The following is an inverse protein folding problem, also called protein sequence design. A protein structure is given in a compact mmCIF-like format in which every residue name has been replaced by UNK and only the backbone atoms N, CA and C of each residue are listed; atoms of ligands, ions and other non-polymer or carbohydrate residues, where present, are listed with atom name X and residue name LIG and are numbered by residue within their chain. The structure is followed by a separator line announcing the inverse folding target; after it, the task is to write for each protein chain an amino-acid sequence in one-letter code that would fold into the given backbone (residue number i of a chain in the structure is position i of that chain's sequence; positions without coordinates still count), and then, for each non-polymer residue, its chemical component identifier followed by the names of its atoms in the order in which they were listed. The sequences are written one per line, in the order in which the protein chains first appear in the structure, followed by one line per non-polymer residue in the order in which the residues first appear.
data_IF_563428371988
#
_entry.id   IF_563428371988
#
_cell.length_a   1.000
_cell.length_b   1.000
_cell.length_c   1.000
_cell.angle_alpha   90.00
_cell.angle_beta   90.00
_cell.angle_gamma   90.00
#
_symmetry.space_group_name_H-M   'P 1'
#
loop_
_entity.id
_entity.type
_entity.pdbx_description
1 polymer ?
#
# COMPACT_ATOMS: atom_id res chain seq x y z
N UNK A 1 32.06 1.61 -61.17
CA UNK A 1 30.54 1.48 -60.22
C UNK A 1 30.68 1.65 -59.27
N UNK A 2 30.72 2.81 -58.59
CA UNK A 2 30.60 3.06 -57.37
C UNK A 2 29.13 2.75 -56.75
N UNK A 3 28.66 2.30 -56.22
CA UNK A 3 27.62 1.91 -54.98
C UNK A 3 27.74 3.07 -53.48
N UNK A 4 27.34 4.38 -53.89
CA UNK A 4 27.33 5.01 -52.85
C UNK A 4 25.56 5.41 -52.73
N UNK A 5 25.17 4.49 -51.82
CA UNK A 5 23.80 4.40 -51.82
C UNK A 5 23.59 4.85 -50.43
N UNK A 6 23.19 6.45 -49.94
CA UNK A 6 22.15 6.67 -48.91
C UNK A 6 21.65 5.77 -47.13
N UNK A 7 22.45 5.79 -46.91
CA UNK A 7 22.22 6.11 -45.50
C UNK A 7 21.96 7.08 -44.79
N UNK A 8 21.46 8.30 -45.30
CA UNK A 8 21.47 9.73 -44.70
C UNK A 8 19.95 9.51 -44.53
N UNK A 9 18.77 8.85 -44.71
CA UNK A 9 17.56 8.90 -44.29
C UNK A 9 17.00 8.71 -42.89
N UNK A 10 17.70 7.50 -42.65
CA UNK A 10 17.29 7.22 -41.07
C UNK A 10 17.71 8.02 -39.44
N UNK A 11 18.84 8.48 -40.21
CA UNK A 11 19.38 9.58 -39.11
C UNK A 11 18.73 10.97 -38.87
N UNK A 12 18.12 11.74 -40.16
CA UNK A 12 17.52 12.63 -39.83
C UNK A 12 16.00 12.43 -39.72
N UNK A 13 15.27 11.23 -39.84
CA UNK A 13 13.99 10.54 -39.08
C UNK A 13 14.08 10.46 -37.41
N UNK A 14 15.49 9.69 -37.41
CA UNK A 14 15.27 9.87 -35.82
C UNK A 14 15.66 11.32 -34.87
N UNK A 15 16.44 12.07 -35.45
CA UNK A 15 16.62 12.98 -34.83
C UNK A 15 15.07 13.91 -34.25
N UNK A 16 14.46 14.01 -35.38
CA UNK A 16 12.98 14.61 -35.07
C UNK A 16 12.18 13.68 -33.63
N UNK A 17 11.59 12.60 -33.98
CA UNK A 17 11.35 11.84 -32.96
C UNK A 17 12.49 12.13 -31.44
N UNK A 18 13.49 12.60 -31.55
CA UNK A 18 13.82 12.91 -30.40
C UNK A 18 13.58 14.50 -29.55
N UNK A 19 13.11 14.85 -30.57
CA UNK A 19 12.27 16.96 -30.23
C UNK A 19 10.95 17.04 -30.10
N UNK A 20 10.13 15.46 -30.25
CA UNK A 20 9.04 15.42 -29.86
C UNK A 20 8.50 16.54 -28.35
N UNK A 21 7.89 17.47 -28.74
CA UNK A 21 6.72 17.91 -27.53
C UNK A 21 7.06 17.01 -26.32
N UNK A 22 7.62 17.08 -25.11
CA UNK A 22 6.59 16.09 -24.08
C UNK A 22 5.42 15.59 -24.27
N UNK A 23 4.20 16.90 -24.18
CA UNK A 23 2.68 16.31 -24.28
C UNK A 23 2.68 15.09 -25.60
N UNK A 24 3.37 14.97 -26.29
CA UNK A 24 3.48 13.86 -27.60
C UNK A 24 3.97 12.88 -26.35
N UNK A 25 5.09 12.57 -25.77
CA UNK A 25 5.76 12.19 -25.25
C UNK A 25 4.82 11.18 -24.12
N UNK A 26 3.48 12.22 -23.51
CA UNK A 26 2.60 12.05 -22.15
C UNK A 26 1.41 11.22 -23.45
N UNK A 27 1.15 11.95 -24.67
CA UNK A 27 0.10 10.89 -25.11
C UNK A 27 0.43 9.74 -25.63
N UNK A 28 1.67 9.29 -25.98
CA UNK A 28 2.16 7.97 -26.34
C UNK A 28 1.65 7.06 -25.13
N UNK A 29 2.64 7.52 -24.00
CA UNK A 29 2.72 6.79 -23.10
C UNK A 29 0.88 6.40 -22.42
N UNK A 30 0.38 7.41 -22.23
CA UNK A 30 -1.28 7.22 -21.94
C UNK A 30 -1.69 6.04 -23.18
N UNK A 31 -1.34 5.87 -24.08
CA UNK A 31 -1.79 4.55 -25.24
C UNK A 31 -1.18 3.42 -24.54
N UNK A 32 0.21 3.15 -24.61
CA UNK A 32 0.92 2.02 -24.23
C UNK A 32 0.10 1.71 -22.46
N UNK A 33 -0.38 2.48 -21.55
CA UNK A 33 -1.18 2.64 -20.13
C UNK A 33 -2.55 2.00 -20.54
N UNK A 34 -3.15 2.48 -21.74
CA UNK A 34 -4.44 2.14 -21.69
C UNK A 34 -4.23 0.59 -22.21
N UNK A 35 -3.09 0.47 -23.21
CA UNK A 35 -3.22 -1.01 -23.68
C UNK A 35 -2.36 -1.94 -22.72
N UNK A 36 -1.77 -1.47 -21.80
CA UNK A 36 -1.02 -2.56 -20.96
C UNK A 36 0.28 -2.72 -21.59
N UNK A 37 1.01 -2.07 -22.65
CA UNK A 37 2.00 -2.39 -24.20
C UNK A 37 3.09 -2.24 -22.96
N UNK A 38 3.75 -2.69 -22.10
CA UNK A 38 4.93 -2.60 -21.22
C UNK A 38 6.26 -2.77 -22.02
N UNK A 39 5.96 -3.69 -23.33
CA UNK A 39 7.14 -3.86 -24.29
C UNK A 39 7.04 -2.99 -25.15
N UNK A 40 5.91 -2.19 -26.14
CA UNK A 40 6.63 -0.97 -26.56
C UNK A 40 7.06 -0.27 -25.84
N UNK A 41 6.16 0.23 -24.60
CA UNK A 41 7.25 0.98 -23.79
C UNK A 41 8.47 0.51 -23.15
N UNK A 42 8.69 -0.40 -22.78
CA UNK A 42 10.34 -0.63 -22.99
C UNK A 42 11.65 -0.75 -24.70
N UNK A 43 10.87 -1.06 -25.23
CA UNK A 43 11.15 -0.68 -26.75
C UNK A 43 11.83 0.52 -26.95
N UNK A 44 10.43 1.72 -26.49
CA UNK A 44 10.44 2.89 -26.93
C UNK A 44 11.64 3.77 -25.66
N UNK A 45 11.60 3.19 -24.29
CA UNK A 45 13.08 3.53 -23.64
C UNK A 45 14.75 3.74 -24.03
N UNK A 46 14.52 2.17 -24.73
CA UNK A 46 15.84 2.35 -25.54
C UNK A 46 16.43 3.16 -27.03
N UNK A 47 15.26 3.89 -27.31
CA UNK A 47 15.51 4.51 -28.76
C UNK A 47 16.29 5.65 -28.64
N UNK A 48 16.82 6.64 -27.07
CA UNK A 48 17.22 7.65 -26.79
C UNK A 48 17.34 8.12 -25.67
N UNK A 49 18.17 8.57 -25.44
CA UNK A 49 18.73 9.40 -24.03
C UNK A 49 16.90 10.22 -23.85
N UNK A 50 16.19 11.02 -24.51
CA UNK A 50 15.19 11.54 -24.22
C UNK A 50 13.84 10.75 -24.33
N UNK A 51 13.84 9.71 -25.01
CA UNK A 51 13.01 8.89 -24.45
C UNK A 51 13.03 7.83 -23.13
N UNK A 52 14.65 7.37 -23.01
CA UNK A 52 14.52 6.61 -21.62
C UNK A 52 14.08 7.79 -20.69
N UNK A 53 14.84 9.28 -20.26
CA UNK A 53 13.83 9.63 -19.30
C UNK A 53 12.73 10.05 -19.21
N UNK A 54 11.72 9.39 -20.11
CA UNK A 54 10.62 10.04 -19.83
C UNK A 54 9.72 8.50 -19.84
N UNK A 55 10.01 7.05 -20.08
CA UNK A 55 9.39 5.89 -20.26
C UNK A 55 10.27 5.30 -18.83
N UNK A 56 11.45 5.36 -18.25
CA UNK A 56 11.70 4.78 -17.67
C UNK A 56 10.89 4.85 -16.17
N UNK A 57 10.83 5.94 -15.74
CA UNK A 57 10.19 6.60 -14.87
C UNK A 57 8.53 5.33 -14.16
N UNK A 58 8.02 5.12 -15.56
CA UNK A 58 7.00 4.43 -15.04
C UNK A 58 6.70 3.15 -15.87
N UNK A 59 7.82 2.91 -16.05
CA UNK A 59 7.85 1.19 -16.41
C UNK A 59 8.71 0.39 -15.25
N UNK A 60 8.64 1.06 -14.11
CA UNK A 60 9.30 0.86 -12.88
C UNK A 60 8.60 1.47 -12.00
N UNK A 61 7.03 2.12 -12.40
CA UNK A 61 6.36 2.84 -10.92
C UNK A 61 5.91 1.40 -10.54
N UNK A 62 5.79 0.66 -10.58
CA UNK A 62 5.11 -0.73 -10.54
C UNK A 62 5.64 -1.89 -10.26
N UNK A 63 6.22 -2.46 -9.32
CA UNK A 63 6.84 -3.54 -9.21
C UNK A 63 6.30 -4.48 -8.78
N UNK A 64 6.29 -5.66 -8.95
CA UNK A 64 5.44 -7.08 -9.28
C UNK A 64 6.82 -8.09 -8.47
N UNK A 65 6.99 -8.59 -7.26
CA UNK A 65 8.09 -9.36 -7.08
C UNK A 65 7.27 -10.94 -6.66
N UNK A 66 7.43 -11.89 -7.37
CA UNK A 66 7.02 -13.37 -7.25
C UNK A 66 7.69 -14.37 -6.69
N UNK A 67 9.00 -13.88 -5.92
CA UNK A 67 9.44 -14.75 -5.35
C UNK A 67 10.85 -13.85 -3.90
N UNK A 68 11.14 -14.94 -3.38
CA UNK A 68 12.17 -14.28 -2.25
C UNK A 68 13.34 -13.91 -2.88
N UNK A 69 13.83 -14.44 -4.02
CA UNK A 69 14.96 -14.47 -4.67
C UNK A 69 14.60 -13.10 -5.40
N UNK A 70 14.09 -12.62 -6.08
CA UNK A 70 13.03 -11.41 -6.42
C UNK A 70 13.54 -10.09 -5.75
N UNK A 71 13.26 -10.57 -4.27
CA UNK A 71 13.25 -9.25 -3.56
C UNK A 71 14.84 -9.18 -2.97
N UNK A 72 15.16 -10.45 -2.93
CA UNK A 72 17.06 -9.94 -2.38
C UNK A 72 17.55 -10.08 -3.61
N UNK A 73 17.34 -9.47 -5.15
CA UNK A 73 18.02 -9.03 -6.13
C UNK A 73 17.58 -7.91 -5.92
N UNK A 74 16.39 -7.41 -6.20
CA UNK A 74 15.91 -5.90 -5.81
C UNK A 74 16.64 -5.28 -4.65
N UNK A 75 16.68 -5.49 -3.41
CA UNK A 75 17.37 -4.95 -2.66
C UNK A 75 19.15 -4.96 -2.84
N UNK A 76 19.50 -5.95 -4.02
CA UNK A 76 20.70 -5.83 -4.31
C UNK A 76 21.19 -4.36 -5.09
N UNK A 77 19.97 -4.43 -5.56
CA UNK A 77 20.19 -3.22 -6.97
C UNK A 77 19.68 -1.97 -6.34
N UNK A 78 18.71 -1.84 -5.49
CA UNK A 78 18.68 -0.86 -4.84
C UNK A 78 19.63 -0.32 -4.10
N UNK A 79 20.27 -1.30 -3.38
CA UNK A 79 21.74 -0.41 -2.19
C UNK A 79 22.64 -0.10 -2.65
N UNK A 80 22.69 -0.21 -4.78
CA UNK A 80 23.95 0.07 -5.25
C UNK A 80 23.68 1.72 -5.59
N UNK A 81 24.67 2.78 -5.34
CA UNK A 81 24.51 4.09 -5.98
C UNK A 81 24.65 4.05 -7.38
N UNK A 82 24.67 3.41 -7.90
CA UNK A 82 24.05 3.60 -9.82
C UNK A 82 22.56 3.12 -9.97
N UNK A 83 21.87 2.92 -8.72
CA UNK A 83 20.90 2.18 -9.31
C UNK A 83 19.79 3.06 -8.19
N UNK A 84 20.35 4.15 -8.00
CA UNK A 84 19.43 5.07 -6.56
C UNK A 84 18.01 6.34 -7.52
N UNK A 85 18.64 5.83 -8.82
CA UNK A 85 17.30 6.54 -9.76
C UNK A 85 16.38 5.61 -9.32
N UNK A 86 15.98 4.34 -9.22
CA UNK A 86 15.18 3.47 -9.79
C UNK A 86 14.35 3.37 -8.60
N UNK A 87 14.97 3.89 -7.26
CA UNK A 87 14.72 3.51 -5.92
C UNK A 87 13.47 5.08 -5.82
N UNK A 88 13.98 5.94 -6.20
CA UNK A 88 13.29 7.09 -6.08
C UNK A 88 12.03 7.35 -7.39
N UNK A 89 11.95 6.13 -8.01
CA UNK A 89 10.70 5.81 -9.30
C UNK A 89 9.77 4.63 -8.63
N UNK A 90 9.98 3.77 -7.95
CA UNK A 90 9.26 3.13 -7.80
C UNK A 90 8.13 3.56 -6.52
N UNK A 91 7.10 3.50 -7.11
CA UNK A 91 5.59 4.13 -6.78
C UNK A 91 4.72 3.08 -5.42
N UNK A 92 4.91 1.78 -6.14
CA UNK A 92 3.78 0.81 -6.25
C UNK A 92 5.29 -0.52 -6.02
N UNK A 93 5.09 -1.73 -4.86
CA UNK A 93 5.93 -2.59 -4.55
C UNK A 93 4.53 -3.93 -4.22
N UNK A 94 4.36 -4.93 -5.10
CA UNK A 94 3.93 -5.85 -5.00
C UNK A 94 4.61 -6.88 -4.54
N UNK A 95 4.28 -7.17 -3.72
CA UNK A 95 5.09 -8.61 -3.10
C UNK A 95 4.21 -10.17 -3.41
N UNK A 96 4.66 -10.89 -3.88
CA UNK A 96 3.58 -12.52 -4.16
C UNK A 96 4.57 -13.80 -3.84
N UNK A 97 4.76 -13.62 -2.31
CA UNK A 97 6.00 -14.36 -1.74
C UNK A 97 5.02 -15.55 -1.65
N UNK A 98 5.38 -16.63 -2.10
CA UNK A 98 4.74 -17.85 -1.43
C UNK A 98 4.83 -19.02 -0.19
N UNK A 99 6.23 -17.65 0.72
CA UNK A 99 6.18 -18.27 2.21
C UNK A 99 6.72 -17.25 2.90
N UNK A 100 6.31 -16.68 3.84
CA UNK A 100 6.86 -15.91 4.65
C UNK A 100 8.75 -16.18 5.25
N UNK A 101 9.38 -15.47 4.93
CA UNK A 101 10.63 -15.99 5.36
C UNK A 101 10.79 -14.87 7.07
N UNK A 102 11.77 -16.02 7.48
CA UNK A 102 11.87 -15.56 8.71
C UNK A 102 12.34 -13.89 8.96
N UNK A 103 12.89 -13.73 8.14
CA UNK A 103 12.93 -11.62 7.87
C UNK A 103 12.40 -11.47 6.67
N UNK A 104 11.20 -10.58 7.44
CA UNK A 104 10.09 -9.94 6.10
C UNK A 104 11.28 -8.84 5.32
N UNK A 105 11.94 -9.42 4.15
CA UNK A 105 12.91 -8.98 2.84
C UNK A 105 12.05 -7.23 2.56
N UNK A 106 10.88 -8.19 2.37
CA UNK A 106 9.82 -6.92 1.84
C UNK A 106 9.63 -5.48 2.25
N UNK A 107 9.44 -5.65 3.99
CA UNK A 107 9.68 -4.61 4.56
C UNK A 107 10.76 -3.70 4.38
N UNK A 108 12.14 -3.88 4.32
CA UNK A 108 13.01 -3.79 4.49
C UNK A 108 13.45 -2.38 3.29
N UNK A 109 12.66 -3.92 2.02
CA UNK A 109 12.75 -3.09 0.59
C UNK A 109 11.99 -1.67 0.61
N UNK A 110 10.80 -1.70 1.51
CA UNK A 110 9.71 -0.38 1.33
C UNK A 110 10.85 0.47 1.74
N UNK A 111 11.80 0.64 2.96
CA UNK A 111 12.75 1.63 3.35
C UNK A 111 13.13 2.31 2.67
N UNK A 112 14.07 1.39 1.88
CA UNK A 112 15.15 1.93 0.52
C UNK A 112 14.04 2.55 -0.52
N UNK A 113 12.89 2.37 -0.17
CA UNK A 113 12.32 2.89 -1.70
C UNK A 113 11.89 4.41 -1.35
N UNK A 114 12.03 5.37 -0.94
CA UNK A 114 11.21 6.95 -0.79
C UNK A 114 9.91 7.01 -1.52
N UNK A 115 9.91 6.90 -2.67
CA UNK A 115 8.90 6.91 -3.65
C UNK A 115 7.71 6.31 -3.03
N UNK A 116 7.79 4.65 -2.20
CA UNK A 116 6.88 3.84 -2.69
C UNK A 116 5.61 4.32 -1.39
N UNK A 117 4.88 4.25 -2.24
CA UNK A 117 3.20 5.09 -1.59
C UNK A 117 2.39 4.18 -1.42
N UNK A 118 2.40 2.74 -2.48
CA UNK A 118 1.40 2.03 -2.48
C UNK A 118 2.20 0.43 -1.84
N UNK A 119 1.74 -0.44 -1.16
CA UNK A 119 2.59 -1.60 -0.32
C UNK A 119 1.29 -2.75 -0.76
N UNK A 120 1.62 -3.69 -1.83
CA UNK A 120 0.67 -5.07 -1.71
C UNK A 120 1.58 -6.20 -1.30
N UNK A 121 1.03 -6.23 -0.49
CA UNK A 121 1.71 -7.71 0.01
C UNK A 121 0.91 -8.89 -0.16
N UNK A 122 0.81 -10.34 -0.71
CA UNK A 122 0.39 -11.32 -0.77
C UNK A 122 1.25 -12.64 -0.52
N UNK A 123 0.27 -13.23 0.55
CA UNK A 123 1.43 -14.94 0.83
C UNK A 123 0.17 -15.89 0.67
N UNK A 124 0.62 -16.76 -0.44
CA UNK A 124 -0.23 -17.99 -1.05
C UNK A 124 0.25 -19.08 0.02
N UNK A 125 0.66 -19.45 0.93
CA UNK A 125 1.03 -20.31 1.87
C UNK A 125 1.35 -19.08 2.93
N UNK A 126 0.49 -19.08 4.04
CA UNK A 126 1.43 -18.17 5.45
C UNK A 126 2.02 -19.87 6.04
N UNK A 127 3.22 -19.62 6.11
CA UNK A 127 4.56 -20.25 6.59
C UNK A 127 4.48 -20.30 8.19
N UNK A 128 3.84 -19.21 8.32
CA UNK A 128 4.12 -18.88 9.97
C UNK A 128 3.06 -17.52 10.05
N UNK A 129 3.00 -16.74 11.53
CA UNK A 129 2.28 -15.77 12.14
C UNK A 129 3.66 -14.28 11.92
N UNK A 130 2.92 -12.92 11.50
CA UNK A 130 3.39 -11.55 10.79
C UNK A 130 3.50 -11.29 12.75
N UNK A 131 4.97 -11.00 12.84
CA UNK A 131 5.02 -10.31 14.08
C UNK A 131 5.16 -8.76 14.23
N UNK A 132 4.93 -8.05 15.56
CA UNK A 132 5.40 -6.43 14.97
C UNK A 132 6.81 -6.44 15.65
N UNK A 133 7.47 -5.67 14.85
CA UNK A 133 8.61 -5.71 15.20
C UNK A 133 8.63 -3.97 14.83
N UNK A 134 9.76 -3.53 15.50
CA UNK A 134 10.21 -1.76 15.21
C UNK A 134 10.59 -1.85 13.37
N UNK A 135 11.21 -2.53 13.13
CA UNK A 135 11.50 -2.63 11.48
C UNK A 135 10.34 -2.17 10.76
N UNK A 136 9.20 -2.95 11.09
CA UNK A 136 8.23 -2.74 10.43
C UNK A 136 7.76 -1.50 10.28
N UNK A 137 7.47 -0.77 11.78
CA UNK A 137 6.95 0.56 11.89
C UNK A 137 8.00 1.72 11.06
N UNK A 138 9.19 1.66 11.17
CA UNK A 138 9.56 2.94 10.06
C UNK A 138 9.69 2.29 8.50
N UNK A 139 9.51 1.31 8.51
CA UNK A 139 9.04 0.91 6.79
C UNK A 139 8.14 1.09 6.28
N UNK A 140 6.74 1.70 7.27
CA UNK A 140 5.79 1.78 6.60
C UNK A 140 5.11 3.63 6.79
N UNK A 141 5.71 4.05 7.34
CA UNK A 141 5.61 5.31 7.85
C UNK A 141 5.30 6.24 6.31
N UNK A 142 5.29 6.40 5.40
CA UNK A 142 5.38 6.89 4.12
C UNK A 142 4.81 6.01 2.98
N UNK A 143 3.69 5.39 3.47
CA UNK A 143 2.73 4.37 2.56
C UNK A 143 1.26 4.84 3.11
N UNK A 144 1.10 5.30 1.74
CA UNK A 144 -0.88 5.69 1.73
C UNK A 144 -1.79 4.84 1.78
N UNK A 145 -1.10 3.85 1.15
CA UNK A 145 -2.07 2.15 0.54
C UNK A 145 -1.45 1.04 1.00
N UNK A 146 -2.34 0.25 1.73
CA UNK A 146 -1.65 -0.86 2.25
C UNK A 146 -2.83 -1.90 1.90
N UNK A 147 -1.95 -2.94 0.95
CA UNK A 147 -2.74 -3.96 0.70
C UNK A 147 -2.21 -5.18 1.13
N UNK A 148 -2.90 -6.01 2.29
CA UNK A 148 -2.44 -7.19 2.74
C UNK A 148 -3.62 -8.46 2.55
N UNK A 149 -2.95 -9.48 1.99
CA UNK A 149 -3.84 -10.88 1.42
C UNK A 149 -3.15 -11.76 1.61
N UNK A 150 -3.93 -12.89 2.78
CA UNK A 150 -3.68 -14.23 2.83
C UNK A 150 -2.31 -14.33 4.67
N UNK A 151 -2.04 -12.75 5.09
CA UNK A 151 -1.60 -13.42 6.09
C UNK A 151 -2.41 -13.13 7.42
N UNK A 152 -1.46 -14.23 8.03
CA UNK A 152 -1.79 -14.61 9.40
C UNK A 152 -1.26 -14.04 10.35
N UNK A 153 -1.81 -13.41 11.95
CA UNK A 153 -1.39 -12.82 12.80
C UNK A 153 -1.60 -13.20 14.10
N UNK A 154 -0.65 -13.36 15.02
CA UNK A 154 -0.92 -14.11 16.28
C UNK A 154 -1.97 -13.72 16.83
N UNK A 155 -2.32 -12.49 17.02
CA UNK A 155 -3.90 -11.71 17.30
C UNK A 155 -4.09 -10.13 16.61
N UNK A 156 -5.39 -9.80 16.85
CA UNK A 156 -5.42 -8.49 16.36
C UNK A 156 -4.73 -7.58 16.61
N UNK A 157 -4.58 -7.51 18.58
CA UNK A 157 -3.23 -6.61 18.62
C UNK A 157 -2.45 -6.04 17.52
N UNK A 158 -1.50 -7.12 17.40
CA UNK A 158 -0.49 -6.70 16.52
C UNK A 158 -1.29 -6.16 15.51
N UNK A 159 -1.63 -6.22 14.45
CA UNK A 159 -2.74 -6.14 13.37
C UNK A 159 -2.87 -4.65 13.16
N UNK A 160 -3.67 -3.93 14.11
CA UNK A 160 -3.68 -3.19 14.63
C UNK A 160 -2.68 -2.09 15.27
N UNK A 161 -1.74 -2.66 16.06
CA UNK A 161 -0.32 -1.91 16.31
C UNK A 161 0.39 -1.56 14.61
N UNK A 162 0.50 -2.42 14.04
CA UNK A 162 0.96 -2.33 12.49
C UNK A 162 -0.13 -1.43 11.22
N UNK A 163 -1.09 -1.74 11.60
CA UNK A 163 -2.06 -0.36 10.98
C UNK A 163 -1.47 1.30 11.57
N UNK A 164 -1.48 1.24 13.19
CA UNK A 164 -0.95 2.38 14.28
C UNK A 164 0.15 3.09 13.20
N UNK A 165 1.26 1.89 13.23
CA UNK A 165 2.36 2.42 12.34
C UNK A 165 2.38 3.38 11.02
N UNK A 166 1.12 2.54 10.62
CA UNK A 166 1.43 3.92 9.19
C UNK A 166 0.54 5.13 9.31
N UNK A 167 1.40 5.83 9.84
CA UNK A 167 0.92 7.32 9.88
C UNK A 167 -0.16 7.57 8.62
N UNK A 168 0.71 7.76 7.87
CA UNK A 168 -0.31 8.06 6.37
C UNK A 168 -0.84 7.88 5.65
N UNK A 169 -1.58 6.27 6.41
CA UNK A 169 -2.70 5.33 5.29
C UNK A 169 -4.00 5.90 5.07
N UNK A 170 -3.99 5.97 3.99
CA UNK A 170 -5.50 6.86 3.60
C UNK A 170 -6.15 5.54 3.03
N UNK A 171 -5.78 4.16 3.10
CA UNK A 171 -6.10 3.19 2.09
C UNK A 171 -5.69 1.86 2.59
N UNK A 172 -6.58 1.33 3.46
CA UNK A 172 -6.29 -0.26 3.76
C UNK A 172 -7.15 -1.33 3.41
N UNK A 173 -6.82 -2.36 2.70
CA UNK A 173 -7.20 -3.36 2.27
C UNK A 173 -6.84 -4.76 2.78
N UNK A 174 -7.77 -5.28 3.77
CA UNK A 174 -7.29 -6.89 4.25
C UNK A 174 -8.30 -7.86 3.66
N UNK A 175 -7.32 -8.53 2.85
CA UNK A 175 -8.08 -10.27 2.36
C UNK A 175 -7.60 -11.39 2.84
N UNK A 176 -8.81 -12.07 3.40
CA UNK A 176 -7.96 -13.75 3.37
C UNK A 176 -7.41 -13.61 4.95
N UNK A 177 -7.40 -11.90 5.53
CA UNK A 177 -6.12 -12.29 7.24
C UNK A 177 -7.02 -12.64 8.03
N UNK A 178 -5.85 -13.53 8.81
CA UNK A 178 -6.38 -13.91 9.81
C UNK A 178 -5.57 -14.36 10.89
N UNK A 179 -6.52 -14.32 11.81
CA UNK A 179 -5.59 -13.94 13.01
C UNK A 179 -5.97 -14.96 14.61
N UNK A 180 -4.95 -15.07 15.62
CA UNK A 180 -5.10 -16.52 16.49
C UNK A 180 -5.93 -15.51 17.50
N UNK A 181 -6.31 -16.43 18.75
CA UNK A 181 -6.83 -15.69 19.77
C UNK A 181 -7.95 -15.23 20.32
N UNK A 182 -8.84 -15.26 21.45
CA UNK A 182 -10.17 -14.28 21.36
C UNK A 182 -9.97 -13.36 20.94
N UNK A 183 -11.48 -13.12 20.21
CA UNK A 183 -12.02 -11.44 19.72
C UNK A 183 -11.48 -10.82 21.24
N UNK A 184 -10.58 -9.59 20.71
CA UNK A 184 -10.19 -9.00 22.18
C UNK A 184 -11.55 -7.95 22.52
N UNK A 185 -11.73 -7.58 23.87
CA UNK A 185 -12.92 -7.22 24.18
C UNK A 185 -12.77 -5.74 23.43
N UNK A 186 -13.94 -4.89 23.28
CA UNK A 186 -13.93 -3.40 22.45
C UNK A 186 -13.24 -2.83 23.35
N UNK A 187 -13.01 -2.70 24.90
CA UNK A 187 -11.85 -2.13 25.93
C UNK A 187 -10.52 -2.62 25.62
N UNK A 188 -9.99 -3.42 24.52
CA UNK A 188 -8.11 -4.10 24.63
C UNK A 188 -8.46 -3.63 23.46
N UNK A 189 -9.11 -3.39 22.42
CA UNK A 189 -9.04 -2.84 21.46
C UNK A 189 -8.62 -1.24 21.07
N UNK A 190 -9.47 -0.31 21.78
CA UNK A 190 -9.65 0.99 22.31
C UNK A 190 -7.84 0.97 23.05
N UNK A 191 -7.60 0.46 23.92
CA UNK A 191 -6.56 1.05 24.87
C UNK A 191 -5.32 0.62 23.80
N UNK A 192 -5.01 -0.15 23.02
CA UNK A 192 -4.02 -0.94 22.33
C UNK A 192 -4.30 0.34 20.93
N UNK A 193 -4.90 1.17 20.37
CA UNK A 193 -4.78 1.86 19.66
C UNK A 193 -4.43 3.34 20.21
N UNK A 194 -5.29 3.98 21.05
CA UNK A 194 -4.45 4.86 21.52
C UNK A 194 -3.36 5.52 21.06
N UNK A 195 -2.18 4.73 20.93
CA UNK A 195 -0.85 5.43 20.89
C UNK A 195 -0.55 5.43 18.70
N UNK A 196 -1.64 5.27 18.48
CA UNK A 196 -1.56 5.29 16.80
C UNK A 196 -2.24 6.74 16.37
N UNK A 197 -1.67 6.91 15.53
CA UNK A 197 -2.66 8.28 14.77
C UNK A 197 -3.56 7.56 13.50
N UNK A 198 -4.64 7.70 13.03
CA UNK A 198 -5.78 7.03 12.39
C UNK A 198 -6.13 8.07 11.54
N UNK A 199 -5.56 9.45 12.12
CA UNK A 199 -6.05 10.84 11.28
C UNK A 199 -6.55 10.95 9.80
N UNK A 200 -5.56 9.75 9.20
CA UNK A 200 -5.85 9.89 7.59
C UNK A 200 -6.38 8.73 6.99
N UNK A 201 -6.74 7.80 7.25
CA UNK A 201 -7.60 6.56 7.11
C UNK A 201 -8.55 7.41 6.32
N UNK A 202 -9.22 7.30 5.37
CA UNK A 202 -10.06 7.20 4.73
C UNK A 202 -11.25 6.19 3.84
N UNK A 203 -10.31 5.12 3.67
CA UNK A 203 -11.11 4.05 2.74
C UNK A 203 -9.94 2.14 3.78
N UNK A 204 -11.18 1.41 4.15
CA UNK A 204 -11.06 0.20 4.74
C UNK A 204 -11.78 -0.65 3.68
N UNK A 205 -10.96 -1.59 3.40
CA UNK A 205 -11.58 -3.00 2.86
C UNK A 205 -11.37 -4.32 3.49
N UNK A 206 -12.39 -4.77 3.85
CA UNK A 206 -11.64 -6.24 4.44
C UNK A 206 -13.19 -7.31 3.81
N UNK A 207 -11.79 -7.67 3.07
CA UNK A 207 -12.93 -9.81 2.46
C UNK A 207 -12.36 -11.04 3.34
N UNK A 208 -13.08 -11.88 3.76
CA UNK A 208 -12.55 -13.15 4.63
C UNK A 208 -11.82 -13.15 5.44
N UNK A 209 -11.81 -12.23 6.27
CA UNK A 209 -10.95 -11.98 7.61
C UNK A 209 -11.58 -12.81 9.00
N UNK A 210 -10.92 -13.24 10.01
CA UNK A 210 -10.97 -13.87 10.72
C UNK A 210 -12.60 -13.71 11.43
N UNK A 211 -12.68 -12.40 11.82
CA UNK A 211 -14.21 -11.58 12.45
C UNK A 211 -14.68 -10.17 11.71
N UNK A 212 -15.11 -10.10 11.02
CA UNK A 212 -15.60 -8.59 10.52
C UNK A 212 -15.85 -8.10 11.96
N UNK A 213 -15.92 -8.46 13.43
CA UNK A 213 -16.40 -7.07 14.14
C UNK A 213 -15.33 -6.45 14.12
N UNK A 214 -14.02 -7.08 13.94
CA UNK A 214 -12.50 -5.92 13.97
C UNK A 214 -12.62 -4.57 13.21
N UNK A 215 -13.62 -4.20 12.05
CA UNK A 215 -13.69 -3.15 11.44
C UNK A 215 -14.48 -2.19 12.75
N UNK A 216 -15.78 -2.11 12.99
CA UNK A 216 -16.01 -1.59 14.12
C UNK A 216 -14.94 -0.92 15.10
N UNK A 217 -14.32 -1.96 15.53
CA UNK A 217 -13.37 -2.07 16.64
C UNK A 217 -12.34 -0.89 16.12
N UNK A 218 -11.95 -1.17 14.92
CA UNK A 218 -10.83 -0.24 14.09
C UNK A 218 -11.36 1.22 13.60
N UNK A 219 -12.29 1.04 13.30
CA UNK A 219 -13.32 2.44 13.08
C UNK A 219 -13.35 3.43 14.30
N UNK A 220 -13.98 2.75 15.56
CA UNK A 220 -14.26 3.11 16.88
C UNK A 220 -12.98 4.13 17.13
N UNK A 221 -11.65 3.69 16.81
CA UNK A 221 -10.32 3.63 17.44
C UNK A 221 -9.87 5.23 16.25
N UNK A 222 -9.95 4.64 14.67
CA UNK A 222 -10.00 5.85 13.79
C UNK A 222 -10.94 7.11 14.18
N UNK A 223 -11.98 6.76 14.50
CA UNK A 223 -13.13 7.90 14.69
C UNK A 223 -12.73 8.86 15.90
N UNK A 224 -12.36 8.16 17.09
CA UNK A 224 -11.65 8.44 18.27
C UNK A 224 -10.24 9.31 18.14
N UNK A 225 -9.54 8.89 17.46
CA UNK A 225 -8.23 9.68 17.35
C UNK A 225 -8.40 11.10 16.49
N UNK A 226 -9.77 11.54 16.04
CA UNK A 226 -9.95 12.97 15.23
C UNK A 226 -10.38 13.50 16.85
N UNK A 227 -10.78 12.78 17.58
CA UNK A 227 -11.24 14.07 19.10
C UNK A 227 -9.76 13.95 19.98
N UNK A 228 -9.27 14.95 20.52
CA UNK A 228 -8.75 15.05 20.98
C UNK A 228 -8.65 14.83 22.88
N UNK A 229 -8.83 13.94 23.42
CA UNK A 229 -9.39 13.99 24.45
C UNK A 229 -8.50 14.27 25.79
N UNK A 230 -8.00 15.39 25.86
CA UNK A 230 -7.22 15.82 27.05
C UNK A 230 -8.03 15.31 28.30
N UNK A 231 -7.60 14.13 28.50
CA UNK A 231 -7.78 13.32 29.77
C UNK A 231 -7.49 14.28 30.91
N UNK A 232 -8.72 15.33 31.42
CA UNK A 232 -8.94 15.26 33.22
C UNK A 232 -9.56 14.28 33.15
N UNK A 233 -8.60 13.41 34.53
CA UNK A 233 -9.26 12.08 35.12
C UNK A 233 -10.75 12.95 36.05
N UNK A 234 -11.76 12.62 35.64
CA UNK A 234 -12.95 12.52 36.95
C UNK A 234 -13.55 10.95 36.51
N UNK A 235 -13.70 10.77 37.67
CA UNK A 235 -14.42 9.34 37.95
C UNK A 235 -15.54 9.08 37.55
N UNK A 236 -16.00 8.32 37.04
CA UNK A 236 -17.24 7.59 36.37
C UNK A 236 -17.57 7.05 35.24
N UNK A 237 -18.47 6.41 35.15
CA UNK A 237 -18.73 6.27 33.42
C UNK A 237 -19.97 6.72 32.69
N UNK A 238 -19.87 7.64 31.89
CA UNK A 238 -20.67 7.87 30.88
C UNK A 238 -19.94 8.19 29.49
N UNK A 239 -19.72 7.24 28.50
CA UNK A 239 -19.05 6.72 27.26
C UNK A 239 -20.13 8.02 26.89
N UNK A 240 -18.95 9.08 26.25
CA UNK A 240 -19.86 10.09 25.42
C UNK A 240 -21.16 9.72 24.36
N UNK A 241 -22.35 10.57 24.29
CA UNK A 241 -23.12 10.28 22.72
C UNK A 241 -22.46 9.78 21.63
N UNK A 242 -21.76 10.48 21.35
CA UNK A 242 -21.26 10.21 19.58
C UNK A 242 -20.44 8.97 19.66
N UNK A 243 -19.83 8.19 21.02
CA UNK A 243 -19.10 6.93 21.19
C UNK A 243 -20.29 5.98 21.36
N UNK A 244 -21.23 6.13 21.71
CA UNK A 244 -22.41 5.50 21.81
C UNK A 244 -23.60 5.31 20.38
N UNK A 245 -23.28 6.17 19.78
CA UNK A 245 -24.10 6.01 18.55
C UNK A 245 -23.22 5.43 17.79
N UNK A 246 -22.04 5.01 17.66
CA UNK A 246 -21.06 4.73 17.01
C UNK A 246 -20.92 2.77 17.88
N UNK A 247 -21.17 2.88 18.71
CA UNK A 247 -21.23 1.40 19.19
C UNK A 247 -22.80 0.73 18.79
N UNK A 248 -24.22 1.59 18.32
CA UNK A 248 -24.51 1.24 18.36
C UNK A 248 -24.65 1.11 16.51
N UNK A 249 -24.22 1.50 15.60
CA UNK A 249 -24.07 1.62 14.09
C UNK A 249 -23.39 0.26 14.17
N UNK A 250 -22.47 -0.26 15.00
CA UNK A 250 -21.89 -1.41 15.05
C UNK A 250 -22.82 -2.51 14.98
N UNK A 251 -23.49 -2.48 16.31
CA UNK A 251 -24.23 -3.62 16.80
C UNK A 251 -25.19 -3.82 15.71
N UNK A 252 -25.69 -3.05 14.85
CA UNK A 252 -26.51 -2.89 13.67
C UNK A 252 -25.79 -3.81 12.83
N UNK A 253 -24.87 -3.16 12.38
CA UNK A 253 -23.83 -4.47 11.31
C UNK A 253 -23.51 -5.44 12.02
N UNK A 254 -23.64 -5.55 13.40
CA UNK A 254 -23.38 -7.28 14.02
C UNK A 254 -24.95 -8.04 14.03
N UNK A 255 -25.44 -8.52 12.56
CA UNK A 255 -25.89 -9.62 13.33
C UNK A 255 -25.42 -10.97 13.42
N UNK A 256 -25.74 -11.42 14.54
CA UNK A 256 -25.43 -12.49 15.26
C UNK A 256 -25.22 -13.50 14.91
N UNK A 257 -25.41 -13.84 13.40
CA UNK A 257 -24.86 -15.30 12.46
C UNK A 257 -24.64 -15.24 10.86
N UNK A 258 -24.64 -13.94 10.62
CA UNK A 258 -23.89 -13.94 9.10
C UNK A 258 -22.70 -13.55 9.24
N UNK A 259 -21.81 -14.58 8.57
CA UNK A 259 -20.27 -14.74 8.19
C UNK A 259 -20.57 -13.48 6.95
N UNK A 260 -20.18 -11.90 7.27
CA UNK A 260 -19.58 -11.34 6.27
C UNK A 260 -18.74 -11.56 5.53
N UNK A 261 -19.29 -11.85 4.08
CA UNK A 261 -17.98 -12.87 3.28
C UNK A 261 -17.19 -11.11 2.67
N UNK A 262 -17.73 -9.75 2.64
CA UNK A 262 -17.24 -8.92 2.43
C UNK A 262 -17.61 -7.73 2.91
N UNK A 263 -16.60 -6.96 3.53
CA UNK A 263 -17.21 -5.53 4.03
C UNK A 263 -16.36 -4.18 3.58
N UNK A 264 -17.23 -3.70 2.69
CA UNK A 264 -16.11 -1.98 2.55
C UNK A 264 -16.95 -1.04 3.07
N UNK A 265 -16.00 -0.02 3.85
CA UNK A 265 -15.71 1.35 4.49
C UNK A 265 -15.10 2.32 3.86
N UNK A 266 -15.63 3.62 3.70
CA UNK A 266 -15.32 4.57 2.91
C UNK A 266 -16.00 5.74 3.60
N UNK A 267 -14.61 6.24 4.24
CA UNK A 267 -15.26 7.75 4.84
C UNK A 267 -15.06 9.08 3.45
N UNK A 268 -15.68 9.54 3.42
CA UNK A 268 -16.12 10.99 2.62
C UNK A 268 -15.75 12.37 3.13
N UNK A 269 -15.09 12.98 3.51
CA UNK A 269 -14.87 14.31 3.84
C UNK A 269 -15.56 15.17 4.06
N UNK A 270 -16.26 15.23 4.92
CA UNK A 270 -17.85 16.74 4.68
C UNK A 270 -17.48 17.65 3.94
N UNK A 271 -17.02 18.25 2.48
CA UNK A 271 -16.81 19.46 2.06
C UNK A 271 -17.43 20.58 3.15
N UNK A 272 -16.81 21.31 3.34
CA UNK A 272 -17.20 22.53 4.06
C UNK A 272 -18.02 23.27 3.04
N UNK A 273 -19.06 23.15 3.00
CA UNK A 273 -19.90 23.84 2.26
C UNK A 273 -21.25 23.26 2.12
N UNK A 274 -21.85 22.82 2.73
CA UNK A 274 -23.16 22.17 2.76
C UNK A 274 -23.91 22.18 4.40
#
# INVERSE_FOLDING_TARGET
VPSGGEHRSFSAFVRCWEQLPPELHEYIQGCLDISNDKAGASALSLVSEAWCRQFRPHLFAVLKLNSEQECRTLYGIVQSLLSAWLAAHITTLICDVSSLPEFPLWMVLVRLLPACRTVWHRTLNPSGPVSHSAALKSSLRNTTSLILSGCHFLSFRILLRILADVTCSEAVSLNNVTWSGSPPTTVDAASSICSGTFSHVRKVGLSNCTNNAAVPAWLLAAASTRHSFTLRRITGPAVPAETWAIIELIQAFLPKNITIEYSQFSVEEATSGE
#
